data_IF_472054808021
#
_entry.id   IF_472054808021
#
_cell.length_a   1.000
_cell.length_b   1.000
_cell.length_c   1.000
_cell.angle_alpha   90.00
_cell.angle_beta   90.00
_cell.angle_gamma   90.00
#
_symmetry.space_group_name_H-M   'P 1'
#
loop_
_entity.id
_entity.type
_entity.pdbx_description
1 polymer ?
#
# COMPACT_ATOMS: atom_id res chain seq x y z
N UNK A 1 -13.67 12.60 11.83
CA UNK A 1 -12.03 12.51 12.28
C UNK A 1 -11.59 11.07 13.22
N UNK A 2 -12.43 10.19 13.34
CA UNK A 2 -12.08 9.02 14.02
C UNK A 2 -11.89 7.83 12.93
N UNK A 3 -12.70 7.78 11.52
CA UNK A 3 -12.08 7.34 10.05
C UNK A 3 -11.27 7.45 9.82
N UNK A 4 -10.74 8.32 9.82
CA UNK A 4 -9.27 8.85 9.38
C UNK A 4 -7.91 8.29 9.89
N UNK A 5 -8.46 8.30 11.36
CA UNK A 5 -7.54 7.21 12.44
C UNK A 5 -7.64 6.03 12.01
N UNK A 6 -9.08 5.24 11.73
CA UNK A 6 -9.01 4.12 12.07
C UNK A 6 -8.41 3.00 10.67
N UNK A 7 -8.67 4.21 9.22
CA UNK A 7 -8.05 4.16 7.83
C UNK A 7 -6.54 4.15 8.26
N UNK A 8 -5.97 5.06 8.60
CA UNK A 8 -4.31 4.76 8.86
C UNK A 8 -3.43 4.11 9.51
N UNK A 9 -4.37 3.45 10.98
CA UNK A 9 -3.93 2.26 11.59
C UNK A 9 -4.16 1.12 11.00
N UNK A 10 -5.74 0.89 10.01
CA UNK A 10 -5.44 -0.55 9.11
C UNK A 10 -4.53 -0.86 8.46
N UNK A 11 -4.12 0.63 7.34
CA UNK A 11 -2.96 0.53 6.30
C UNK A 11 -1.47 0.23 6.72
N UNK A 12 -1.40 0.55 8.24
CA UNK A 12 -0.29 -0.02 8.87
C UNK A 12 -0.29 -1.45 9.47
N UNK A 13 -1.41 -1.64 9.87
CA UNK A 13 -1.73 -3.13 10.47
C UNK A 13 -1.33 -3.86 8.77
N UNK A 14 -1.84 -3.46 7.89
CA UNK A 14 -1.65 -4.45 6.43
C UNK A 14 -0.29 -4.38 6.07
N UNK A 15 0.49 -3.32 5.93
CA UNK A 15 1.68 -3.20 5.84
C UNK A 15 2.69 -3.89 6.83
N UNK A 16 2.31 -3.87 8.10
CA UNK A 16 3.23 -5.00 8.97
C UNK A 16 2.70 -6.67 8.78
N UNK A 17 1.57 -7.13 8.41
CA UNK A 17 1.14 -8.36 7.92
C UNK A 17 1.83 -8.71 6.52
N UNK A 18 1.85 -7.96 5.59
CA UNK A 18 2.59 -8.17 4.17
C UNK A 18 4.31 -7.98 4.56
N UNK A 19 4.95 -7.78 5.60
CA UNK A 19 6.19 -7.72 5.88
C UNK A 19 6.38 -9.32 6.79
N UNK A 20 5.38 -9.25 7.35
CA UNK A 20 5.92 -11.15 8.08
C UNK A 20 5.46 -12.04 7.24
N UNK A 21 4.05 -11.74 6.18
CA UNK A 21 3.97 -12.71 5.19
C UNK A 21 5.04 -12.92 4.03
N UNK A 22 6.00 -12.08 3.55
CA UNK A 22 7.10 -12.34 3.12
C UNK A 22 8.62 -12.85 3.60
N UNK A 23 8.56 -12.51 4.65
CA UNK A 23 9.54 -13.17 5.65
C UNK A 23 9.21 -14.99 5.64
N UNK A 24 7.73 -15.45 6.36
CA UNK A 24 7.31 -16.42 6.50
C UNK A 24 7.65 -17.10 5.39
N UNK A 25 7.51 -16.14 3.74
CA UNK A 25 7.48 -17.07 2.54
C UNK A 25 8.94 -16.84 1.91
N UNK A 26 9.90 -16.35 2.91
CA UNK A 26 11.27 -16.53 2.17
C UNK A 26 12.15 -17.46 3.47
N UNK A 27 11.69 -17.61 4.70
CA UNK A 27 12.19 -18.46 5.72
C UNK A 27 11.21 -20.18 4.93
N UNK A 28 10.13 -20.04 4.25
CA UNK A 28 9.64 -21.44 3.93
C UNK A 28 10.49 -21.59 2.53
N UNK A 29 10.98 -21.15 1.32
CA UNK A 29 11.70 -21.37 0.66
C UNK A 29 13.33 -21.56 1.41
N UNK A 30 13.78 -21.36 2.37
CA UNK A 30 14.95 -22.05 2.77
C UNK A 30 14.81 -23.34 3.39
N UNK A 31 13.89 -23.66 3.94
CA UNK A 31 13.40 -24.82 4.84
C UNK A 31 13.48 -25.97 3.52
N UNK A 32 12.69 -25.37 2.55
CA UNK A 32 12.39 -26.37 1.66
C UNK A 32 13.39 -26.65 0.72
N UNK A 33 14.37 -25.94 0.08
CA UNK A 33 15.95 -25.89 -0.24
C UNK A 33 16.60 -27.00 0.26
N UNK A 34 16.73 -27.16 2.00
CA UNK A 34 17.80 -27.45 3.28
C UNK A 34 16.94 -28.86 3.14
N UNK A 35 14.97 -29.04 2.72
CA UNK A 35 14.98 -30.44 2.92
C UNK A 35 14.89 -31.18 1.65
N UNK A 36 15.10 -30.54 0.57
CA UNK A 36 15.28 -31.35 -0.68
C UNK A 36 16.99 -31.65 -0.93
N UNK A 37 17.64 -30.91 -0.81
CA UNK A 37 19.16 -30.99 -0.60
C UNK A 37 19.68 -32.62 0.09
N UNK A 38 19.04 -32.44 1.43
CA UNK A 38 19.02 -33.75 2.63
C UNK A 38 18.40 -35.26 1.66
N UNK A 39 17.31 -34.75 1.03
CA UNK A 39 16.49 -35.95 0.20
C UNK A 39 17.34 -36.28 -1.01
N UNK A 40 18.09 -35.53 -1.79
CA UNK A 40 18.78 -35.72 -2.90
C UNK A 40 20.35 -36.62 -2.11
N UNK A 41 21.16 -35.72 -0.67
CA UNK A 41 21.91 -36.63 -0.79
C UNK A 41 21.81 -37.92 0.26
N UNK A 42 20.51 -38.30 0.42
CA UNK A 42 20.38 -39.47 1.03
C UNK A 42 19.84 -40.77 0.43
N UNK A 43 20.41 -42.12 0.74
CA UNK A 43 19.60 -43.18 -0.72
C UNK A 43 18.18 -43.21 0.19
N UNK A 44 17.36 -43.64 -0.70
CA UNK A 44 15.76 -43.50 -0.53
C UNK A 44 15.28 -44.50 0.55
N UNK A 45 16.30 -45.42 0.75
CA UNK A 45 15.69 -46.49 1.87
C UNK A 45 15.86 -46.04 3.36
N UNK A 46 16.85 -45.01 3.63
CA UNK A 46 17.56 -44.19 4.56
C UNK A 46 16.15 -43.23 5.16
N UNK A 47 15.78 -43.41 6.44
CA UNK A 47 14.85 -42.40 7.52
C UNK A 47 15.47 -41.16 7.16
N UNK A 48 16.32 -40.58 7.35
CA UNK A 48 16.59 -39.27 6.84
C UNK A 48 16.26 -38.58 5.16
N UNK A 49 16.47 -39.43 4.55
CA UNK A 49 15.84 -39.47 2.89
C UNK A 49 13.82 -38.65 3.15
N UNK A 50 13.32 -39.94 3.77
CA UNK A 50 11.70 -39.96 4.13
C UNK A 50 11.25 -38.11 4.77
N UNK A 51 12.57 -37.99 5.91
CA UNK A 51 12.51 -36.78 6.75
C UNK A 51 12.30 -34.99 5.58
N UNK A 52 13.58 -35.52 5.21
CA UNK A 52 14.18 -34.28 3.89
C UNK A 52 13.24 -34.22 2.92
N UNK A 53 12.27 -35.45 2.43
CA UNK A 53 11.20 -34.80 1.74
C UNK A 53 9.87 -34.74 1.87
N UNK A 54 9.55 -35.00 3.21
CA UNK A 54 8.64 -34.48 3.73
C UNK A 54 8.44 -33.24 3.98
N UNK A 55 10.12 -32.61 4.46
CA UNK A 55 9.90 -31.30 4.87
C UNK A 55 9.87 -30.38 3.61
N UNK A 56 10.40 -30.74 2.77
CA UNK A 56 10.39 -30.03 1.51
C UNK A 56 9.13 -29.98 0.15
N UNK A 57 7.66 -31.28 0.65
CA UNK A 57 6.69 -31.50 -0.07
C UNK A 57 6.35 -30.18 1.22
N UNK A 58 6.09 -30.21 2.75
CA UNK A 58 4.95 -29.34 3.52
C UNK A 58 5.63 -28.20 3.31
N UNK A 59 6.93 -27.51 3.00
CA UNK A 59 7.59 -26.43 2.61
C UNK A 59 6.81 -25.87 1.45
N UNK A 60 6.66 -26.58 0.50
CA UNK A 60 6.07 -26.49 -1.05
C UNK A 60 4.84 -26.26 -1.02
N UNK A 61 3.74 -26.78 -0.40
CA UNK A 61 2.35 -26.56 -0.02
C UNK A 61 2.24 -25.60 0.58
N UNK A 62 2.95 -25.38 1.90
CA UNK A 62 2.44 -23.98 2.59
C UNK A 62 3.18 -22.85 1.61
N UNK A 63 4.38 -22.93 0.99
CA UNK A 63 4.46 -21.60 -0.20
C UNK A 63 3.25 -21.45 -1.19
N UNK A 64 2.92 -22.08 -1.61
CA UNK A 64 1.72 -22.04 -2.68
C UNK A 64 0.28 -21.71 -1.77
N UNK A 65 0.29 -22.29 -0.98
CA UNK A 65 -1.23 -21.41 -0.15
C UNK A 65 -0.56 -19.78 0.30
N UNK A 66 0.84 -19.95 0.38
CA UNK A 66 1.10 -18.32 1.18
C UNK A 66 0.42 -17.58 -0.43
N UNK A 67 0.79 -17.67 -1.15
CA UNK A 67 1.04 -16.86 -2.75
C UNK A 67 -0.59 -15.81 -2.74
N UNK A 68 -1.39 -16.63 -2.91
CA UNK A 68 -2.94 -15.49 -3.03
C UNK A 68 -2.87 -15.13 -1.70
N UNK A 69 -2.33 -15.78 -0.72
CA UNK A 69 -2.72 -14.40 1.05
C UNK A 69 -1.96 -13.30 0.53
N UNK A 70 -0.37 -13.38 0.23
CA UNK A 70 -0.24 -12.09 -0.25
C UNK A 70 -0.64 -11.40 -1.61
N UNK A 71 -0.93 -11.61 -1.51
CA UNK A 71 -2.24 -11.00 -3.64
C UNK A 71 -2.97 -10.35 -2.88
N UNK A 72 -3.58 -10.81 -2.30
CA UNK A 72 -5.02 -11.02 -1.41
C UNK A 72 -4.26 -9.34 -0.68
N UNK A 73 -3.97 -9.44 0.48
CA UNK A 73 -3.43 -8.39 1.46
C UNK A 73 -2.80 -6.80 0.55
N UNK A 74 -1.38 -7.66 -0.42
CA UNK A 74 -1.12 -6.60 -1.39
C UNK A 74 -2.43 -5.84 -1.92
N UNK A 75 -3.29 -6.13 -2.57
CA UNK A 75 -4.56 -5.94 -2.98
C UNK A 75 -5.32 -4.85 -2.08
N UNK A 76 -5.93 -5.37 -0.82
CA UNK A 76 -6.00 -4.42 -0.02
C UNK A 76 -5.65 -3.33 0.68
N UNK A 77 -4.24 -3.48 0.88
CA UNK A 77 -3.45 -2.52 0.98
C UNK A 77 -2.97 -1.42 0.19
N UNK A 78 -3.15 -1.81 -1.09
CA UNK A 78 -3.59 -0.56 -2.46
C UNK A 78 -4.96 -0.06 -2.14
N UNK A 79 -5.60 -0.95 -1.88
CA UNK A 79 -7.21 -0.23 -2.20
C UNK A 79 -7.74 0.89 -1.07
N UNK A 80 -6.97 0.32 0.46
CA UNK A 80 -6.83 1.41 1.97
C UNK A 80 -6.02 2.82 1.17
N UNK A 81 -4.52 2.65 0.78
CA UNK A 81 -4.26 3.63 0.44
C UNK A 81 -4.72 4.46 -0.71
N UNK A 82 -5.53 4.12 -1.55
CA UNK A 82 -6.27 4.93 -2.90
C UNK A 82 -7.41 5.35 -2.06
N UNK A 83 -8.09 4.84 -1.32
CA UNK A 83 -9.29 5.51 -0.11
C UNK A 83 -8.82 6.52 0.70
N UNK A 84 -7.68 6.16 1.18
CA UNK A 84 -7.21 7.26 2.14
C UNK A 84 -6.67 8.77 1.40
N UNK A 85 -6.01 8.26 0.03
CA UNK A 85 -5.96 9.29 -0.95
C UNK A 85 -6.90 10.27 -1.40
N UNK A 86 -8.46 9.28 -1.91
CA UNK A 86 -9.37 9.95 -2.34
C UNK A 86 -9.94 11.35 -0.85
N UNK A 87 -9.52 10.72 0.15
CA UNK A 87 -10.49 11.33 1.20
C UNK A 87 -9.93 12.44 1.49
N UNK A 88 -8.28 12.64 1.68
CA UNK A 88 -7.29 13.64 1.73
C UNK A 88 -7.56 15.05 0.57
N UNK A 89 -7.76 14.17 -0.15
CA UNK A 89 -7.64 14.78 -1.36
C UNK A 89 -9.20 15.64 -1.25
N UNK A 90 -10.64 14.93 -0.98
CA UNK A 90 -11.89 15.68 -0.70
C UNK A 90 -11.73 16.72 -0.14
N UNK A 91 -10.87 16.34 1.02
CA UNK A 91 -10.72 16.94 2.84
C UNK A 91 -10.50 18.54 2.32
N UNK A 92 -8.96 18.36 1.31
CA UNK A 92 -8.27 19.26 0.66
C UNK A 92 -9.32 20.76 0.29
N UNK A 93 -10.04 20.09 -0.87
CA UNK A 93 -11.31 20.63 -1.66
C UNK A 93 -11.98 21.15 -1.23
N UNK A 94 -12.59 20.57 -0.05
CA UNK A 94 -13.39 21.32 0.79
C UNK A 94 -12.87 22.26 2.08
N UNK A 95 -11.82 22.44 1.91
CA UNK A 95 -11.33 23.14 2.64
C UNK A 95 -11.02 24.31 2.52
N UNK A 96 -11.09 23.89 0.72
CA UNK A 96 -9.84 25.15 0.47
C UNK A 96 -11.79 25.90 -0.64
N UNK A 97 -12.86 25.22 -0.81
CA UNK A 97 -14.36 25.49 -0.98
C UNK A 97 -14.48 26.81 0.44
N UNK A 98 -14.57 25.93 1.29
CA UNK A 98 -14.68 26.69 2.71
C UNK A 98 -14.22 27.78 2.63
N UNK A 99 -12.98 28.17 2.95
CA UNK A 99 -11.61 29.25 2.84
C UNK A 99 -12.47 30.15 1.81
N UNK A 100 -12.90 29.39 0.72
CA UNK A 100 -13.44 30.82 -0.57
C UNK A 100 -14.44 31.42 0.12
N UNK A 101 -15.56 30.38 0.27
CA UNK A 101 -16.81 30.86 0.63
C UNK A 101 -16.80 32.22 1.59
N UNK A 102 -16.05 32.00 2.84
CA UNK A 102 -15.65 32.62 3.94
C UNK A 102 -14.99 33.93 3.60
N UNK A 103 -14.46 33.67 2.23
CA UNK A 103 -13.00 34.96 2.04
C UNK A 103 -13.29 35.57 0.62
N UNK A 104 -14.70 36.01 0.36
CA UNK A 104 -15.01 36.19 -0.97
C UNK A 104 -14.38 37.18 -1.83
N UNK A 105 -13.57 37.92 -1.00
CA UNK A 105 -12.97 39.07 -1.48
C UNK A 105 -11.74 39.10 -1.12
N UNK A 106 -11.06 38.27 -0.66
CA UNK A 106 -9.64 37.97 0.02
C UNK A 106 -8.81 37.66 -1.17
N UNK A 107 -7.48 38.12 -0.89
CA UNK A 107 -6.35 38.13 -1.75
C UNK A 107 -6.13 36.30 -1.73
N UNK A 108 -5.90 36.00 -2.76
CA UNK A 108 -5.16 34.82 -3.21
C UNK A 108 -3.90 34.59 -3.17
N UNK A 109 -3.22 35.66 -2.57
CA UNK A 109 -1.22 35.40 -2.44
C UNK A 109 -1.61 35.41 -0.93
N UNK A 110 -2.38 36.09 -0.24
CA UNK A 110 -2.82 35.58 0.99
C UNK A 110 -1.89 34.16 1.61
N UNK A 111 -1.19 34.53 2.63
CA UNK A 111 -0.02 32.81 3.36
C UNK A 111 -1.07 31.86 3.32
N UNK A 112 -2.62 32.00 3.98
CA UNK A 112 -3.57 31.07 4.39
C UNK A 112 -3.92 30.06 2.88
N UNK A 113 -4.23 31.19 1.89
CA UNK A 113 -4.88 30.51 0.58
C UNK A 113 -3.67 30.17 -0.07
N UNK A 114 -2.25 30.66 0.01
CA UNK A 114 -1.42 29.78 -0.66
C UNK A 114 -0.98 28.22 0.24
N UNK A 115 -1.48 28.29 0.91
CA UNK A 115 -0.82 26.88 2.04
C UNK A 115 -2.54 26.17 1.74
N UNK A 116 -3.37 26.35 1.56
CA UNK A 116 -4.47 25.67 1.52
C UNK A 116 -4.43 24.96 0.19
N UNK A 117 -3.72 26.01 -1.47
CA UNK A 117 -4.14 25.42 -3.01
C UNK A 117 -2.18 24.71 -2.60
N UNK A 118 -1.51 24.70 -2.04
CA UNK A 118 -0.49 24.25 -1.99
C UNK A 118 -1.06 22.51 -1.28
N UNK A 119 -1.48 22.10 -0.62
CA UNK A 119 -1.69 21.15 0.60
C UNK A 119 -3.07 20.68 -0.80
N UNK A 120 -4.11 21.26 -1.66
CA UNK A 120 -4.59 20.92 -2.67
C UNK A 120 -4.06 19.78 -3.79
N UNK A 121 -2.87 20.57 -4.01
CA UNK A 121 -2.15 19.94 -5.37
C UNK A 121 -1.33 18.94 -4.54
N UNK A 122 -0.78 18.71 -3.40
CA UNK A 122 -0.26 17.60 -2.89
C UNK A 122 -1.20 16.42 -2.67
N UNK A 123 -2.25 16.15 -2.15
CA UNK A 123 -3.43 15.85 -1.86
C UNK A 123 -3.97 14.76 -3.19
N UNK A 124 -3.70 16.03 -4.98
CA UNK A 124 -4.28 15.80 -5.36
C UNK A 124 -3.07 15.05 -6.39
N UNK A 125 -2.08 15.13 -6.52
CA UNK A 125 -0.93 14.57 -6.95
C UNK A 125 -1.30 13.01 -6.25
N UNK A 126 -1.22 13.07 -5.12
CA UNK A 126 -1.64 11.60 -4.25
C UNK A 126 -2.83 10.55 -4.85
N UNK A 127 -3.73 11.46 -5.06
CA UNK A 127 -4.98 10.83 -5.74
C UNK A 127 -4.67 10.22 -7.01
N UNK A 128 -3.76 10.96 -8.00
CA UNK A 128 -3.69 10.76 -9.37
C UNK A 128 -2.66 9.16 -9.10
N UNK A 129 -1.57 9.08 -8.42
CA UNK A 129 -0.61 8.07 -8.34
C UNK A 129 -1.29 6.70 -7.69
N UNK A 130 -2.13 7.37 -6.82
CA UNK A 130 -3.48 5.74 -6.63
C UNK A 130 -3.74 5.44 -7.44
N UNK A 131 -4.64 6.07 -8.38
CA UNK A 131 -5.45 6.22 -9.50
C UNK A 131 -5.11 6.12 -10.86
N UNK A 132 -4.58 5.37 -11.10
CA UNK A 132 -3.74 5.58 -12.70
C UNK A 132 -4.53 5.67 -13.85
N UNK A 133 -5.92 5.07 -13.69
CA UNK A 133 -6.82 5.07 -14.42
C UNK A 133 -7.25 6.46 -15.26
N UNK A 134 -7.54 7.92 -14.11
CA UNK A 134 -7.60 8.92 -14.02
C UNK A 134 -6.30 10.00 -14.52
N UNK A 135 -6.75 10.11 -16.28
CA UNK A 135 -6.08 11.40 -16.81
C UNK A 135 -6.62 12.96 -16.42
N UNK A 136 -6.15 13.37 -15.16
CA UNK A 136 -6.41 14.53 -14.89
C UNK A 136 -5.61 15.73 -14.54
N UNK A 137 -4.20 15.32 -15.30
CA UNK A 137 -3.16 16.33 -14.93
C UNK A 137 -3.51 17.54 -15.31
N UNK A 138 -4.24 18.21 -15.56
CA UNK A 138 -4.28 19.58 -15.88
C UNK A 138 -5.27 20.13 -14.83
N UNK A 139 -5.84 19.66 -14.03
CA UNK A 139 -6.44 20.07 -12.38
C UNK A 139 -5.00 20.33 -11.82
N UNK A 140 -4.16 19.94 -11.78
CA UNK A 140 -2.55 20.35 -11.03
C UNK A 140 -1.90 20.96 -11.88
N UNK A 141 -2.14 21.51 -12.62
CA UNK A 141 -1.54 22.63 -13.91
C UNK A 141 -2.33 23.39 -13.33
N UNK A 142 -3.70 24.08 -13.51
CA UNK A 142 -4.81 24.70 -13.44
C UNK A 142 -4.55 25.14 -11.60
N UNK A 143 -3.99 24.35 -10.89
CA UNK A 143 -4.07 24.67 -9.08
C UNK A 143 -2.53 25.42 -9.24
N UNK A 144 -1.40 24.97 -10.24
CA UNK A 144 -0.02 25.25 -9.90
C UNK A 144 0.28 26.85 -10.11
N UNK A 145 -0.75 27.22 -11.57
CA UNK A 145 -0.82 28.60 -11.94
C UNK A 145 -1.32 29.75 -10.97
N UNK A 146 -2.41 29.08 -9.80
CA UNK A 146 -2.76 30.19 -8.99
C UNK A 146 -1.72 30.11 -7.88
N UNK A 147 -0.53 29.73 -7.87
CA UNK A 147 0.27 29.69 -6.70
C UNK A 147 1.68 30.70 -7.53
N UNK A 148 1.25 31.41 -8.78
CA UNK A 148 2.71 32.73 -9.27
C UNK A 148 1.43 33.66 -8.87
#
# INVERSE_FOLDING_TARGET
MNEKKDLTQKIGHYRKYLKILVFVRNLLGITGVGGGVTAIAMPSTSFLFWIGFQVFCLAVALLLSLLPLVSAVRSNLRSAEALQATQEDCDAGDALDRWRLNHWLADWNSKEAQELIRRRIETRKQFLETHPFIKDEESVTCLQAQLR
#
